data_IF_880934860988
#
_entry.id   IF_880934860988
#
_cell.length_a   1.000
_cell.length_b   1.000
_cell.length_c   1.000
_cell.angle_alpha   90.00
_cell.angle_beta   90.00
_cell.angle_gamma   90.00
#
_symmetry.space_group_name_H-M   'P 1'
#
loop_
_entity.id
_entity.type
_entity.pdbx_description
1 polymer ?
#
# COMPACT_ATOMS: atom_id res chain seq x y z
N UNK A 1 -7.27 14.99 -7.36
CA UNK A 1 -6.67 15.85 -6.29
C UNK A 1 -5.20 15.58 -7.10
N UNK A 2 -4.87 16.89 -7.17
CA UNK A 2 -3.30 16.32 -7.81
C UNK A 2 -2.24 16.56 -7.06
N UNK A 3 -1.32 15.47 -6.61
CA UNK A 3 -0.14 16.30 -5.28
C UNK A 3 0.77 17.03 -6.24
N UNK A 4 0.86 18.01 -5.68
CA UNK A 4 2.14 19.17 -5.93
C UNK A 4 3.15 18.98 -5.20
N UNK A 5 4.48 19.72 -6.16
CA UNK A 5 5.22 19.40 -5.31
C UNK A 5 5.46 21.26 -4.84
N UNK A 6 5.52 21.58 -3.31
CA UNK A 6 5.88 22.94 -2.81
C UNK A 6 7.11 23.07 -2.05
N UNK A 7 7.62 24.19 -1.88
CA UNK A 7 8.98 24.43 -1.01
C UNK A 7 8.57 25.59 -0.06
N UNK A 8 8.66 25.17 1.07
CA UNK A 8 8.66 25.91 2.39
C UNK A 8 10.04 27.29 2.73
N UNK A 9 9.40 28.17 2.34
CA UNK A 9 10.55 29.28 2.13
C UNK A 9 11.09 29.52 3.42
N UNK A 10 10.91 29.01 4.34
CA UNK A 10 11.30 29.57 5.70
C UNK A 10 12.48 28.84 5.62
N UNK A 11 11.91 27.05 5.62
CA UNK A 11 13.17 26.28 5.56
C UNK A 11 13.53 25.99 4.50
N UNK A 12 13.30 26.06 3.34
CA UNK A 12 13.84 25.78 2.15
C UNK A 12 13.37 24.18 1.44
N UNK A 13 12.80 23.59 2.86
CA UNK A 13 12.15 21.97 2.37
C UNK A 13 11.06 22.07 0.86
N UNK A 14 11.40 20.94 0.49
CA UNK A 14 10.80 20.48 -0.24
C UNK A 14 9.33 19.21 0.68
N UNK A 15 8.08 20.04 -0.37
CA UNK A 15 7.11 19.11 0.39
C UNK A 15 6.08 18.83 -0.76
N UNK A 16 5.07 17.77 -0.28
CA UNK A 16 4.01 17.55 -1.17
C UNK A 16 2.46 18.22 -0.53
N UNK A 17 2.07 18.83 -1.69
CA UNK A 17 0.71 19.61 -1.22
C UNK A 17 -0.36 18.69 -2.15
N UNK A 18 -1.46 19.05 -1.32
CA UNK A 18 -2.75 18.19 -1.62
C UNK A 18 -3.54 19.10 -1.76
N UNK A 19 -4.30 19.90 -2.73
CA UNK A 19 -5.98 20.52 -3.02
C UNK A 19 -7.00 19.89 -3.21
N UNK A 20 -7.56 20.51 -2.19
CA UNK A 20 -9.38 20.69 -2.51
C UNK A 20 -10.23 21.44 -2.63
N UNK A 21 -10.81 22.11 -4.02
CA UNK A 21 -12.23 23.08 -3.63
C UNK A 21 -12.47 23.13 -2.15
N UNK A 22 -12.65 24.63 -1.97
CA UNK A 22 -13.50 25.12 -0.35
C UNK A 22 -15.10 24.95 -0.64
N UNK A 23 -15.53 24.60 -1.74
CA UNK A 23 -17.03 24.08 -2.17
C UNK A 23 -17.47 22.73 -2.22
N UNK A 24 -16.15 21.76 -1.85
CA UNK A 24 -16.49 20.76 -1.94
C UNK A 24 -16.93 19.95 -0.85
N UNK A 25 -18.04 19.97 -0.51
CA UNK A 25 -19.03 19.41 0.62
C UNK A 25 -19.63 17.73 0.62
N UNK A 26 -19.18 16.86 1.65
CA UNK A 26 -18.36 16.82 2.09
C UNK A 26 -17.19 17.01 1.83
N UNK A 27 -16.00 17.97 2.31
CA UNK A 27 -14.99 17.52 2.47
C UNK A 27 -13.98 16.54 2.40
N UNK A 28 -13.58 15.87 1.84
CA UNK A 28 -12.10 14.54 1.86
C UNK A 28 -11.55 14.74 2.31
N UNK A 29 -10.69 15.86 2.14
CA UNK A 29 -9.71 16.57 2.66
C UNK A 29 -9.46 16.86 4.23
N UNK A 30 -10.05 17.54 4.71
CA UNK A 30 -10.44 17.66 6.01
C UNK A 30 -10.48 16.16 6.74
N UNK A 31 -11.59 15.57 6.82
CA UNK A 31 -11.47 14.25 6.97
C UNK A 31 -10.43 13.24 6.65
N UNK A 32 -9.51 13.49 5.44
CA UNK A 32 -7.94 13.24 5.73
C UNK A 32 -7.39 13.84 6.57
N UNK A 33 -7.25 15.39 6.92
CA UNK A 33 -6.22 15.33 7.56
C UNK A 33 -6.51 15.31 9.01
N UNK A 34 -7.45 15.01 9.50
CA UNK A 34 -8.16 14.96 11.10
C UNK A 34 -7.55 13.05 11.28
N UNK A 35 -7.80 12.44 10.20
CA UNK A 35 -7.27 10.93 10.34
C UNK A 35 -5.71 11.69 10.25
N UNK A 36 -4.58 12.09 9.66
CA UNK A 36 -3.77 12.04 9.38
C UNK A 36 -3.44 12.65 10.96
N UNK A 37 -3.99 13.77 11.74
CA UNK A 37 -3.26 13.79 12.98
C UNK A 37 -3.47 13.13 14.17
N UNK A 38 -4.41 12.09 14.23
CA UNK A 38 -4.41 11.24 15.31
C UNK A 38 -3.51 9.64 14.91
N UNK A 39 -3.23 9.70 13.51
CA UNK A 39 -2.18 8.56 13.08
C UNK A 39 -0.54 9.00 13.56
N UNK A 40 -0.30 10.42 13.82
CA UNK A 40 0.88 11.19 13.70
C UNK A 40 2.00 10.67 14.55
N UNK A 41 3.20 10.46 14.12
CA UNK A 41 4.10 9.49 14.85
C UNK A 41 4.06 8.34 14.48
N UNK A 42 3.31 7.65 13.86
CA UNK A 42 3.24 6.24 13.81
C UNK A 42 4.24 5.70 12.83
N UNK A 43 4.36 4.23 12.37
CA UNK A 43 5.05 3.79 11.88
C UNK A 43 4.72 3.82 10.49
N UNK A 44 5.90 4.23 9.44
CA UNK A 44 5.09 4.39 8.20
C UNK A 44 3.52 5.51 7.76
N UNK A 45 3.71 6.49 8.65
CA UNK A 45 3.01 7.12 8.96
C UNK A 45 3.76 8.55 7.97
N UNK A 46 3.56 9.66 6.80
CA UNK A 46 3.92 10.49 6.44
C UNK A 46 3.46 11.72 7.45
N UNK A 47 4.72 12.82 7.81
CA UNK A 47 4.35 13.54 8.59
C UNK A 47 3.53 14.53 8.15
N UNK A 48 2.01 15.39 8.51
CA UNK A 48 1.80 16.99 8.23
C UNK A 48 2.69 17.83 8.71
N UNK A 49 3.20 18.70 7.86
CA UNK A 49 3.55 20.13 8.33
C UNK A 49 2.49 20.89 8.43
N UNK A 50 1.51 21.11 7.70
CA UNK A 50 0.68 21.89 7.80
C UNK A 50 -0.62 22.35 6.87
N UNK A 51 -1.65 22.91 7.43
CA UNK A 51 -3.10 22.64 6.67
C UNK A 51 -4.04 23.88 6.83
N UNK A 52 -4.75 24.30 6.19
CA UNK A 52 -5.49 25.48 5.84
C UNK A 52 -6.03 26.07 4.77
N UNK A 53 -6.31 27.16 4.12
CA UNK A 53 -7.10 27.95 2.98
C UNK A 53 -5.86 29.12 2.59
N UNK A 54 -5.90 28.45 1.55
CA UNK A 54 -5.16 29.28 0.18
C UNK A 54 -6.81 29.44 -1.23
N UNK A 55 -6.76 30.82 -1.28
CA UNK A 55 -7.64 31.42 -1.95
C UNK A 55 -9.17 30.47 -1.59
N UNK A 56 -9.45 29.22 -2.73
CA UNK A 56 -10.52 29.17 -2.45
C UNK A 56 -10.20 27.54 -2.90
N UNK A 57 -9.40 27.17 -2.21
CA UNK A 57 -8.90 25.89 -1.56
C UNK A 57 -8.35 25.67 -0.33
N UNK A 58 -8.96 24.08 -0.15
CA UNK A 58 -8.23 23.63 1.53
C UNK A 58 -6.91 23.28 1.06
N UNK A 59 -6.25 23.46 1.97
CA UNK A 59 -4.43 22.95 1.22
C UNK A 59 -4.10 22.33 2.44
N UNK A 60 -3.47 20.98 2.05
CA UNK A 60 -2.09 20.27 2.97
C UNK A 60 -1.06 20.34 2.64
N UNK A 61 -0.57 20.26 3.43
CA UNK A 61 1.40 20.17 3.17
C UNK A 61 2.12 19.36 4.69
N UNK A 62 2.29 18.18 3.51
CA UNK A 62 2.67 16.94 4.25
C UNK A 62 4.09 16.48 3.20
N UNK A 63 5.32 15.71 4.10
CA UNK A 63 6.04 15.12 3.83
C UNK A 63 6.11 14.77 2.28
N UNK A 64 7.21 15.35 1.80
CA UNK A 64 7.44 15.00 0.74
C UNK A 64 8.14 13.59 0.26
N UNK A 65 7.84 12.38 -0.50
CA UNK A 65 8.04 11.05 -0.30
C UNK A 65 8.77 10.77 -2.01
N UNK A 66 9.38 9.56 -1.79
CA UNK A 66 10.20 8.95 -3.09
C UNK A 66 8.92 8.61 -3.88
N UNK A 67 9.40 7.48 -4.73
CA UNK A 67 8.43 7.17 -5.80
C UNK A 67 7.69 5.87 -4.93
N UNK A 68 6.34 5.81 -5.57
CA UNK A 68 5.16 4.38 -4.95
C UNK A 68 5.96 3.19 -5.59
N UNK A 69 5.23 2.07 -4.81
CA UNK A 69 5.90 0.53 -5.50
C UNK A 69 5.47 0.17 -6.52
N UNK A 70 4.15 0.75 -7.01
CA UNK A 70 4.31 0.21 -9.03
C UNK A 70 5.34 0.99 -9.51
N UNK A 71 5.54 2.15 -9.48
CA UNK A 71 6.95 2.67 -10.45
C UNK A 71 7.67 1.87 -9.77
N UNK A 72 8.29 1.81 -8.80
CA UNK A 72 9.73 0.90 -8.69
C UNK A 72 9.17 -0.49 -9.07
N UNK A 73 8.27 -1.25 -9.16
CA UNK A 73 8.06 -2.33 -9.49
C UNK A 73 8.20 -2.89 -11.46
N UNK A 74 7.52 -1.52 -11.62
CA UNK A 74 7.85 -1.55 -12.98
C UNK A 74 9.12 -1.21 -13.32
N UNK A 75 9.78 -0.42 -12.69
CA UNK A 75 11.50 0.12 -12.83
C UNK A 75 12.62 -1.49 -12.98
N UNK A 76 11.58 -2.29 -11.65
CA UNK A 76 12.61 -3.73 -11.47
C UNK A 76 11.86 -4.62 -12.56
N UNK A 77 11.38 -4.38 -13.90
CA UNK A 77 11.03 -5.17 -14.93
C UNK A 77 9.82 -5.74 -14.08
N UNK A 78 9.04 -5.67 -14.02
CA UNK A 78 7.40 -5.96 -13.30
C UNK A 78 7.43 -7.02 -12.27
N UNK A 79 8.99 -7.63 -11.41
CA UNK A 79 8.90 -8.40 -10.21
C UNK A 79 10.07 -7.99 -9.09
N UNK A 80 9.35 -8.25 -8.18
CA UNK A 80 10.67 -7.92 -6.97
C UNK A 80 10.95 -9.14 -6.40
N UNK A 81 12.33 -9.49 -6.34
CA UNK A 81 12.97 -10.52 -5.30
C UNK A 81 12.05 -10.97 -4.06
N UNK A 82 12.02 -11.83 -3.81
CA UNK A 82 11.47 -12.42 -2.18
C UNK A 82 11.79 -11.88 -1.28
N UNK A 83 13.54 -11.18 -1.51
CA UNK A 83 14.26 -10.13 -0.07
C UNK A 83 13.47 -9.08 -0.11
N UNK A 84 13.09 -8.54 -1.13
CA UNK A 84 12.44 -6.75 -1.24
C UNK A 84 11.21 -7.16 -0.97
N UNK A 85 10.59 -8.34 -1.24
CA UNK A 85 8.90 -8.68 -0.34
C UNK A 85 8.78 -8.11 0.76
N UNK A 86 10.04 -9.55 1.48
CA UNK A 86 9.86 -9.37 2.87
C UNK A 86 10.28 -8.44 3.78
N UNK A 87 11.36 -7.64 3.32
CA UNK A 87 11.52 -6.30 3.70
C UNK A 87 10.15 -5.59 3.57
N UNK A 88 9.77 -5.07 2.36
CA UNK A 88 8.68 -4.43 2.71
C UNK A 88 7.57 -5.06 3.83
N UNK A 89 7.59 -6.24 3.44
CA UNK A 89 5.82 -6.61 4.54
C UNK A 89 6.47 -6.63 6.35
N UNK A 90 8.24 -6.44 6.09
CA UNK A 90 8.38 -6.10 7.87
C UNK A 90 7.99 -4.98 8.34
N UNK A 91 7.86 -4.06 7.24
CA UNK A 91 7.40 -2.62 7.70
C UNK A 91 5.72 -1.98 7.26
N UNK A 92 5.34 -2.56 6.04
CA UNK A 92 3.69 -2.57 5.91
C UNK A 92 3.00 -3.28 7.28
N UNK A 93 2.78 -4.14 7.36
CA UNK A 93 2.44 -4.78 8.83
C UNK A 93 2.29 -3.88 10.15
N UNK A 94 3.27 -3.38 10.30
CA UNK A 94 3.90 -2.28 11.31
C UNK A 94 2.55 -1.18 11.35
N UNK A 95 2.82 -0.64 9.78
CA UNK A 95 2.10 0.51 9.42
C UNK A 95 0.25 0.68 9.42
N UNK A 96 0.23 -1.15 9.14
CA UNK A 96 -1.17 -1.50 9.31
C UNK A 96 -2.03 -1.56 10.79
N UNK A 97 -0.92 -2.38 11.56
CA UNK A 97 -1.50 -2.32 12.74
C UNK A 97 -1.39 -0.90 13.52
N UNK A 98 -1.04 0.03 13.36
CA UNK A 98 -0.52 1.29 14.12
C UNK A 98 -2.27 2.12 13.21
N UNK A 99 -2.45 2.01 12.52
CA UNK A 99 -3.52 2.44 11.52
C UNK A 99 -4.65 2.11 12.63
N UNK A 100 -4.95 0.70 12.14
CA UNK A 100 -6.08 -0.30 12.82
C UNK A 100 -6.44 -0.11 14.82
N UNK A 101 -5.03 0.59 15.04
CA UNK A 101 -4.81 0.54 16.60
C UNK A 101 -5.22 1.64 16.92
N UNK A 102 -5.65 3.12 16.59
CA UNK A 102 -6.37 4.07 16.14
C UNK A 102 -7.33 4.19 15.26
N UNK A 103 -8.28 2.57 15.32
CA UNK A 103 -9.76 2.96 15.28
C UNK A 103 -9.96 2.76 13.66
N UNK A 104 -9.21 3.16 12.62
CA UNK A 104 -9.53 3.26 11.53
C UNK A 104 -8.78 2.10 10.49
N UNK A 105 -9.82 1.95 9.78
CA UNK A 105 -9.05 0.97 8.13
C UNK A 105 -8.73 1.96 6.65
N UNK A 106 -8.05 1.50 6.28
CA UNK A 106 -7.63 2.42 4.90
C UNK A 106 -8.62 1.96 3.70
N UNK A 107 -9.05 0.76 3.44
CA UNK A 107 -9.95 0.71 2.52
C UNK A 107 -9.50 0.25 0.95
N UNK A 108 -8.27 1.29 0.70
CA UNK A 108 -7.79 1.31 -0.43
C UNK A 108 -6.14 0.65 -0.09
N UNK A 109 -5.58 0.13 -0.21
CA UNK A 109 -4.35 -0.99 -0.15
C UNK A 109 -4.12 -1.46 -1.47
N UNK A 110 -3.14 -0.30 -1.48
CA UNK A 110 -2.72 -0.56 -3.57
C UNK A 110 -1.03 -0.19 -2.95
N UNK A 111 -0.36 -0.96 -4.54
CA UNK A 111 1.28 -0.29 -4.69
C UNK A 111 1.51 1.09 -5.15
N UNK A 112 0.46 1.86 -5.54
CA UNK A 112 0.48 3.21 -5.81
C UNK A 112 0.06 4.17 -4.49
N UNK A 113 -0.20 3.39 -3.71
CA UNK A 113 0.02 4.34 -1.75
C UNK A 113 0.54 3.83 -1.23
N UNK A 114 1.54 3.23 -1.47
CA UNK A 114 2.64 2.97 -0.38
C UNK A 114 3.86 3.49 -1.34
N UNK A 115 4.65 3.99 -0.31
CA UNK A 115 5.81 5.24 -1.02
C UNK A 115 6.92 4.53 -0.07
N UNK A 116 7.73 4.44 -1.19
CA UNK A 116 8.95 4.93 0.31
C UNK A 116 9.55 5.97 0.14
N UNK A 117 10.50 6.36 1.84
CA UNK A 117 11.01 7.75 1.60
C UNK A 117 11.45 8.30 0.53
N UNK A 118 12.10 9.89 1.10
CA UNK A 118 13.02 10.49 0.09
C UNK A 118 14.30 9.93 -0.02
N UNK A 119 15.45 10.57 -0.46
CA UNK A 119 16.98 10.13 -0.14
C UNK A 119 17.42 9.90 0.52
N UNK A 120 16.91 10.85 2.14
CA UNK A 120 17.00 10.60 3.16
C UNK A 120 16.52 9.73 3.90
N UNK A 121 15.93 9.32 3.63
CA UNK A 121 14.75 8.15 4.35
C UNK A 121 14.78 6.97 3.30
N UNK A 122 15.54 6.27 2.24
CA UNK A 122 14.59 5.52 1.18
C UNK A 122 14.85 4.28 1.35
N UNK A 123 15.06 3.89 2.47
CA UNK A 123 15.10 2.31 2.70
C UNK A 123 13.68 2.58 4.13
N UNK A 124 13.11 3.44 4.19
CA UNK A 124 11.21 3.40 4.75
C UNK A 124 10.04 3.19 3.99
N UNK A 125 9.51 2.59 4.56
CA UNK A 125 7.88 2.81 3.58
C UNK A 125 6.69 3.22 4.71
N UNK A 126 6.19 3.89 3.49
CA UNK A 126 5.27 4.93 3.90
C UNK A 126 3.67 4.54 3.44
N UNK A 127 3.05 4.25 4.15
CA UNK A 127 1.25 4.19 3.67
C UNK A 127 0.64 5.72 3.48
N UNK A 128 0.27 5.92 2.25
CA UNK A 128 0.10 6.93 1.85
C UNK A 128 -1.75 6.94 1.23
N UNK A 129 -2.40 8.02 1.38
CA UNK A 129 -3.70 8.36 0.94
C UNK A 129 -4.82 7.58 1.58
N UNK A 130 -5.25 8.12 2.48
CA UNK A 130 -5.99 8.11 3.85
C UNK A 130 -7.68 8.72 2.96
N UNK A 131 -7.66 9.28 2.02
CA UNK A 131 -9.35 10.01 1.89
C UNK A 131 -9.92 8.58 1.65
N UNK A 132 -9.83 7.27 1.65
CA UNK A 132 -11.08 6.55 1.84
C UNK A 132 -10.63 5.69 2.62
N UNK A 133 -10.16 6.27 4.19
CA UNK A 133 -9.75 5.56 4.90
C UNK A 133 -11.27 5.54 6.11
N UNK A 134 -11.77 5.21 7.02
CA UNK A 134 -12.93 5.13 7.97
C UNK A 134 -12.78 4.73 9.03
N UNK A 135 -13.10 5.54 10.18
CA UNK A 135 -13.46 4.33 11.71
C UNK A 135 -13.77 3.43 11.74
N UNK A 136 -13.46 2.30 12.42
CA UNK A 136 -14.58 0.96 13.05
C UNK A 136 -15.45 0.93 13.75
N UNK A 137 -16.25 0.55 13.29
CA UNK A 137 -17.76 0.48 13.62
C UNK A 137 -18.64 1.52 13.58
N UNK A 138 -17.88 2.73 13.29
CA UNK A 138 -18.69 3.79 12.40
C UNK A 138 -19.62 2.73 11.20
N UNK A 139 -21.03 3.06 11.61
CA UNK A 139 -21.52 2.80 9.95
C UNK A 139 -21.33 3.49 9.09
N UNK A 140 -21.27 2.17 7.56
CA UNK A 140 -21.26 3.15 6.85
C UNK A 140 -22.43 3.13 5.81
N UNK A 141 -22.42 4.85 5.18
CA UNK A 141 -23.76 4.51 3.82
C UNK A 141 -23.55 3.04 2.92
N UNK A 142 -24.48 2.51 3.27
CA UNK A 142 -24.72 1.15 2.65
C UNK A 142 -24.49 1.53 0.80
N UNK A 143 -23.40 1.58 0.27
CA UNK A 143 -23.50 1.37 -1.00
C UNK A 143 -22.86 0.23 -0.98
N UNK A 144 -23.58 -0.53 -2.05
CA UNK A 144 -23.37 -1.78 -2.55
C UNK A 144 -22.51 -1.81 -3.81
N UNK A 145 -21.63 -0.62 -4.16
CA UNK A 145 -20.61 -0.61 -4.84
C UNK A 145 -19.47 -0.52 -4.07
N UNK A 146 -18.13 -1.84 -4.54
CA UNK A 146 -17.40 -1.83 -4.00
C UNK A 146 -16.25 -0.44 -3.63
N UNK A 147 -15.97 -0.26 -2.73
CA UNK A 147 -14.60 0.74 -2.20
C UNK A 147 -13.28 0.68 -2.42
N UNK A 148 -12.39 1.31 -2.87
CA UNK A 148 -11.43 1.22 -3.29
C UNK A 148 -10.96 0.25 -4.34
N UNK A 149 -9.65 -0.40 -4.92
CA UNK A 149 -9.13 -0.80 -5.69
C UNK A 149 -9.57 -2.17 -6.28
N UNK A 150 -10.27 -2.76 -7.10
CA UNK A 150 -10.95 -3.78 -7.45
C UNK A 150 -10.05 -5.07 -7.54
N UNK A 151 -8.53 -5.10 -7.76
CA UNK A 151 -7.47 -5.90 -8.00
C UNK A 151 -7.49 -6.32 -6.88
N UNK A 152 -6.92 -5.57 -5.51
CA UNK A 152 -6.83 -5.85 -4.38
C UNK A 152 -7.60 -6.25 -3.07
N UNK A 153 -8.75 -5.32 -3.61
CA UNK A 153 -10.00 -5.19 -2.37
C UNK A 153 -9.95 -6.95 -2.20
N UNK A 154 -10.61 -6.88 -0.75
CA UNK A 154 -10.51 -8.35 -0.23
C UNK A 154 -11.96 -9.04 -0.64
N UNK A 155 -12.21 -10.30 -0.72
CA UNK A 155 -13.35 -11.32 -0.49
C UNK A 155 -14.78 -10.37 -0.63
N UNK A 156 -14.57 -9.96 1.26
CA UNK A 156 -15.80 -9.18 1.71
C UNK A 156 -16.01 -7.57 1.17
N UNK A 157 -15.26 -7.07 0.68
CA UNK A 157 -15.58 -5.92 0.00
C UNK A 157 -16.35 -6.26 -1.45
N UNK A 158 -16.16 -7.31 -1.81
CA UNK A 158 -16.82 -7.89 -3.47
C UNK A 158 -18.16 -8.30 -2.97
N UNK A 159 -18.70 -8.71 -1.66
CA UNK A 159 -19.54 -9.03 -1.22
C UNK A 159 -20.42 -8.15 -0.48
N UNK A 160 -20.17 -6.79 -1.07
CA UNK A 160 -20.74 -5.80 -0.12
C UNK A 160 -20.84 -6.34 1.62
N UNK A 161 -19.59 -6.61 1.77
CA UNK A 161 -19.79 -6.94 3.92
C UNK A 161 -18.77 -5.47 3.94
N UNK A 162 -19.21 -4.75 5.33
CA UNK A 162 -18.35 -3.91 5.92
C UNK A 162 -16.93 -4.81 5.99
N UNK A 163 -16.42 -3.44 5.57
CA UNK A 163 -14.96 -3.88 5.53
C UNK A 163 -14.64 -3.35 7.04
N UNK A 164 -13.20 -4.24 7.33
CA UNK A 164 -13.01 -4.44 8.85
C UNK A 164 -11.24 -4.54 8.69
N UNK A 165 -10.60 -4.12 10.16
CA UNK A 165 -8.86 -4.52 9.67
C UNK A 165 -8.59 -5.98 8.92
N UNK A 166 -9.25 -6.97 8.71
CA UNK A 166 -8.77 -8.04 8.17
C UNK A 166 -8.86 -7.89 6.57
N UNK A 167 -9.86 -6.80 5.92
CA UNK A 167 -10.13 -6.73 4.73
C UNK A 167 -8.92 -5.71 4.45
N UNK A 168 -7.91 -5.07 4.84
CA UNK A 168 -6.84 -4.25 4.33
C UNK A 168 -5.55 -5.08 4.79
N UNK A 169 -5.65 -6.32 5.65
CA UNK A 169 -4.76 -7.07 5.40
C UNK A 169 -4.86 -8.17 4.48
N UNK A 170 -5.80 -8.50 4.08
CA UNK A 170 -6.40 -9.60 2.75
C UNK A 170 -5.32 -9.00 1.38
N UNK A 171 -6.14 -7.51 1.41
CA UNK A 171 -5.20 -6.85 0.46
C UNK A 171 -3.96 -5.89 -0.09
N UNK A 172 -3.43 -6.31 1.55
CA UNK A 172 -1.89 -6.06 1.24
C UNK A 172 -1.35 -7.85 1.22
N UNK A 173 -1.99 -8.74 1.52
CA UNK A 173 -1.33 -10.09 0.99
C UNK A 173 -1.78 -10.49 -0.41
N UNK A 174 -2.49 -9.85 -1.25
CA UNK A 174 -2.79 -9.68 -2.38
C UNK A 174 -1.66 -8.50 -3.20
N UNK A 175 -1.52 -7.62 -2.79
CA UNK A 175 -0.20 -7.23 -2.93
C UNK A 175 1.08 -7.30 -2.98
N UNK A 176 1.30 -8.02 -1.80
CA UNK A 176 2.97 -8.87 -1.65
C UNK A 176 3.21 -9.90 -2.44
N UNK A 177 1.82 -10.98 -2.99
CA UNK A 177 1.65 -11.76 -4.05
C UNK A 177 1.69 -10.78 -5.27
N UNK A 178 1.56 -10.08 -5.49
CA UNK A 178 1.65 -9.21 -6.55
C UNK A 178 2.96 -8.81 -6.90
N UNK A 179 3.54 -8.52 -5.90
CA UNK A 179 4.97 -8.04 -6.13
C UNK A 179 5.70 -9.23 -6.60
N UNK A 180 5.64 -10.61 -6.44
CA UNK A 180 6.52 -11.51 -6.58
C UNK A 180 6.20 -11.79 -8.05
N UNK A 181 4.91 -11.73 -7.98
CA UNK A 181 4.26 -12.61 -9.20
C UNK A 181 4.38 -11.98 -10.88
N UNK A 182 4.32 -10.21 -10.18
CA UNK A 182 4.28 -9.13 -11.67
C UNK A 182 2.83 -9.00 -12.08
N UNK A 183 1.66 -10.30 -11.62
CA UNK A 183 0.26 -10.19 -12.02
C UNK A 183 -0.57 -11.18 -10.88
N UNK A 184 -1.76 -11.02 -10.51
CA UNK A 184 -2.39 -11.30 -9.88
C UNK A 184 -3.50 -12.47 -11.06
N UNK A 185 -3.73 -13.83 -10.72
CA UNK A 185 -4.73 -14.65 -11.53
C UNK A 185 -6.24 -14.15 -12.24
N UNK A 186 -6.44 -13.01 -11.20
CA UNK A 186 -7.64 -12.19 -11.59
C UNK A 186 -7.18 -10.65 -12.87
N UNK A 187 -6.53 -10.86 -12.88
CA UNK A 187 -5.64 -9.65 -13.80
C UNK A 187 -6.08 -9.76 -15.26
N UNK A 188 -6.84 -9.05 -16.21
CA UNK A 188 -7.17 -8.70 -17.83
C UNK A 188 -7.98 -9.61 -18.45
N UNK A 189 -9.36 -10.20 -17.19
CA UNK A 189 -10.76 -11.00 -17.34
C UNK A 189 -11.13 -9.09 -18.51
N UNK A 190 -12.00 -10.17 -19.56
CA UNK A 190 -12.86 -9.58 -20.18
C UNK A 190 -14.19 -10.05 -19.66
N UNK A 191 -14.88 -8.77 -19.68
CA UNK A 191 -16.35 -8.81 -19.33
C UNK A 191 -17.14 -8.09 -20.54
N UNK A 192 -18.78 -8.14 -20.98
CA UNK A 192 -19.35 -7.18 -21.14
C UNK A 192 -19.41 -6.01 -20.50
N UNK A 193 -19.86 -6.22 -19.05
CA UNK A 193 -20.19 -5.50 -18.09
C UNK A 193 -19.57 -5.24 -16.67
N UNK A 194 -18.95 -3.88 -16.12
CA UNK A 194 -18.35 -3.61 -15.24
C UNK A 194 -18.79 -4.71 -14.00
N UNK A 195 -20.06 -4.91 -13.77
CA UNK A 195 -20.36 -5.49 -12.47
C UNK A 195 -20.29 -7.16 -13.21
N UNK A 196 -20.25 -7.82 -13.86
CA UNK A 196 -19.78 -9.29 -14.72
C UNK A 196 -18.25 -9.35 -14.23
N UNK A 197 -17.26 -8.32 -14.56
CA UNK A 197 -16.21 -8.28 -14.64
C UNK A 197 -15.68 -8.37 -12.75
N UNK A 198 -16.56 -7.96 -12.23
CA UNK A 198 -16.29 -8.07 -10.51
C UNK A 198 -16.76 -9.08 -10.06
N UNK A 199 -17.64 -9.90 -10.94
CA UNK A 199 -18.80 -11.57 -10.25
C UNK A 199 -17.10 -12.15 -10.92
N UNK A 200 -16.42 -11.74 -12.02
CA UNK A 200 -15.26 -13.28 -12.40
C UNK A 200 -13.91 -12.83 -11.61
N UNK A 201 -13.98 -11.73 -11.53
CA UNK A 201 -12.82 -11.61 -9.93
C UNK A 201 -12.73 -12.12 -8.72
N UNK A 202 -14.28 -11.69 -8.11
CA UNK A 202 -14.39 -12.80 -6.97
C UNK A 202 -14.43 -13.75 -7.02
N UNK A 203 -15.35 -14.90 -8.01
CA UNK A 203 -15.10 -16.23 -8.21
C UNK A 203 -13.58 -16.68 -8.49
N UNK A 204 -12.54 -15.81 -9.29
CA UNK A 204 -11.19 -16.39 -9.11
C UNK A 204 -10.27 -15.88 -7.75
N UNK A 205 -10.76 -14.96 -7.18
CA UNK A 205 -10.33 -15.07 -5.59
C UNK A 205 -10.53 -15.80 -4.43
N UNK A 206 -11.70 -16.33 -4.62
CA UNK A 206 -12.64 -17.20 -3.97
C UNK A 206 -11.92 -19.30 -3.96
N UNK A 207 -11.58 -18.90 -5.28
CA UNK A 207 -10.92 -20.29 -6.08
C UNK A 207 -9.46 -19.81 -6.26
N UNK A 208 -8.89 -19.07 -5.78
CA UNK A 208 -7.41 -18.59 -6.04
C UNK A 208 -6.64 -19.40 -5.96
N UNK A 209 -6.71 -20.21 -5.50
CA UNK A 209 -5.34 -22.14 -5.34
C UNK A 209 -5.51 -22.45 -6.40
N UNK A 210 -6.83 -22.81 -7.11
CA UNK A 210 -6.87 -23.28 -7.84
C UNK A 210 -6.61 -22.71 -9.27
N UNK A 211 -6.53 -21.15 -9.13
CA UNK A 211 -6.34 -20.62 -10.21
C UNK A 211 -4.04 -19.94 -9.97
N UNK A 212 -3.69 -20.92 -9.43
CA UNK A 212 -1.70 -20.81 -8.99
C UNK A 212 -1.80 -19.46 -8.52
N UNK A 213 -2.56 -19.21 -7.64
CA UNK A 213 -2.12 -17.70 -6.60
C UNK A 213 -1.00 -17.95 -6.02
N UNK A 214 -0.39 -19.52 -5.53
CA UNK A 214 0.74 -19.68 -4.46
C UNK A 214 1.17 -20.34 -5.14
N UNK A 215 1.56 -20.85 -6.68
CA UNK A 215 2.21 -21.74 -7.53
C UNK A 215 3.15 -20.91 -6.76
N UNK A 216 4.57 -21.70 -6.73
CA UNK A 216 5.69 -21.39 -7.49
C UNK A 216 5.94 -19.82 -6.29
N UNK A 217 5.35 -19.72 -4.95
CA UNK A 217 5.75 -18.89 -3.95
C UNK A 217 5.97 -19.54 -2.88
N UNK A 218 6.64 -19.26 -1.75
CA UNK A 218 6.89 -19.56 -0.63
C UNK A 218 5.32 -19.85 0.19
N UNK A 219 5.45 -20.77 1.04
CA UNK A 219 3.84 -21.59 1.98
C UNK A 219 3.29 -19.93 2.98
N UNK A 220 4.20 -19.61 3.43
CA UNK A 220 4.13 -18.69 4.04
C UNK A 220 2.82 -17.45 3.66
N UNK A 221 2.99 -17.28 2.20
CA UNK A 221 1.88 -16.20 1.87
C UNK A 221 0.77 -17.22 1.44
N UNK A 222 0.28 -18.31 1.77
CA UNK A 222 -1.01 -19.08 1.66
C UNK A 222 -1.54 -18.85 3.22
N UNK A 223 -0.20 -19.19 4.28
CA UNK A 223 -0.63 -19.59 5.72
C UNK A 223 -1.22 -17.88 6.36
N UNK A 224 -0.21 -16.78 5.46
CA UNK A 224 -1.03 -15.50 5.51
C UNK A 224 -2.27 -14.73 5.47
N UNK A 225 -2.97 -15.59 4.21
CA UNK A 225 -4.09 -15.59 3.60
C UNK A 225 -5.60 -15.91 3.92
N UNK A 226 -4.90 -17.55 4.60
CA UNK A 226 -5.83 -18.64 5.15
C UNK A 226 -5.79 -17.92 6.60
N UNK A 227 -4.81 -17.53 7.30
CA UNK A 227 -5.00 -16.65 8.60
C UNK A 227 -5.81 -15.46 8.50
N UNK A 228 -5.66 -14.69 8.02
CA UNK A 228 -6.63 -13.30 7.85
C UNK A 228 -7.59 -13.89 7.11
N UNK A 229 -8.06 -14.51 6.34
CA UNK A 229 -9.33 -14.73 5.74
C UNK A 229 -10.45 -15.91 6.74
N UNK A 230 -9.77 -16.18 7.91
CA UNK A 230 -10.63 -17.09 9.20
C UNK A 230 -10.80 -15.93 9.98
N UNK A 231 -10.27 -14.68 10.14
CA UNK A 231 -10.88 -13.79 10.97
C UNK A 231 -12.35 -13.45 10.96
N UNK A 232 -12.95 -13.32 11.96
CA UNK A 232 -14.48 -12.69 11.82
C UNK A 232 -14.28 -10.99 11.80
N UNK A 233 -15.50 -10.38 11.84
CA UNK A 233 -15.30 -8.98 11.50
C UNK A 233 -15.11 -8.28 12.61
N UNK A 234 -15.05 -8.15 13.26
CA UNK A 234 -14.83 -7.52 15.07
C UNK A 234 -13.58 -8.51 15.45
N UNK A 235 -12.86 -9.25 14.84
CA UNK A 235 -11.43 -10.18 15.52
C UNK A 235 -10.66 -9.43 14.71
N UNK A 236 -9.68 -9.41 15.99
CA UNK A 236 -8.32 -8.35 15.31
C UNK A 236 -7.00 -9.28 14.99
N UNK A 237 -6.78 -8.77 13.68
CA UNK A 237 -5.60 -9.60 13.14
C UNK A 237 -4.22 -9.79 14.07
N UNK A 238 -3.73 -10.98 14.25
CA UNK A 238 -2.28 -11.19 14.53
C UNK A 238 -1.11 -10.99 14.20
N UNK A 239 -1.28 -9.61 14.05
CA UNK A 239 -0.02 -8.74 13.90
C UNK A 239 1.57 -8.97 13.50
N UNK A 240 1.45 -9.94 15.30
CA UNK A 240 2.58 -10.34 15.25
C UNK A 240 3.02 -11.80 14.66
N UNK A 241 2.18 -12.95 14.96
CA UNK A 241 2.55 -13.59 13.88
C UNK A 241 2.41 -13.37 12.36
N UNK A 242 1.16 -12.39 11.87
CA UNK A 242 1.79 -12.44 10.46
C UNK A 242 3.06 -11.92 10.07
N UNK A 243 3.99 -11.03 10.99
CA UNK A 243 5.01 -10.85 11.01
C UNK A 243 6.64 -11.67 10.87
N UNK A 244 5.91 -12.25 11.87
CA UNK A 244 6.70 -13.62 12.33
C UNK A 244 6.64 -14.78 11.13
N UNK A 245 5.45 -15.20 10.58
CA UNK A 245 5.91 -15.91 9.05
C UNK A 245 7.14 -15.33 8.32
N UNK A 246 7.13 -14.25 7.32
CA UNK A 246 7.76 -13.66 6.95
C UNK A 246 9.04 -13.44 7.84
N UNK A 247 9.42 -13.22 8.77
CA UNK A 247 10.48 -12.74 8.91
C UNK A 247 11.55 -14.30 9.25
N UNK A 248 10.98 -15.29 10.16
CA UNK A 248 11.44 -16.92 9.50
C UNK A 248 11.73 -16.97 8.63
N UNK A 249 10.84 -16.73 7.31
CA UNK A 249 11.34 -16.94 6.19
C UNK A 249 12.54 -16.22 5.82
N UNK A 250 12.48 -14.90 6.18
CA UNK A 250 13.63 -13.62 5.60
C UNK A 250 14.99 -15.22 6.18
N UNK A 251 15.00 -15.36 7.45
CA UNK A 251 15.85 -16.07 8.32
C UNK A 251 16.38 -17.37 7.63
N UNK A 252 15.38 -18.27 7.14
CA UNK A 252 15.63 -19.53 6.28
C UNK A 252 16.17 -19.26 5.40
N UNK A 253 15.79 -18.34 4.86
CA UNK A 253 16.70 -18.01 3.34
C UNK A 253 17.72 -16.79 3.41
N UNK A 254 18.74 -17.16 4.73
CA UNK A 254 19.67 -16.61 4.74
C UNK A 254 20.27 -14.91 4.41
N UNK A 255 18.69 -14.17 3.84
CA UNK A 255 18.88 -13.09 3.88
C UNK A 255 19.53 -11.94 4.71
N UNK A 256 19.99 -11.26 4.67
CA UNK A 256 20.86 -10.07 5.10
C UNK A 256 19.60 -9.04 5.51
N UNK A 257 19.36 -8.48 6.72
CA UNK A 257 18.79 -7.11 6.83
C UNK A 257 19.43 -5.82 6.62
N UNK A 258 19.86 -5.65 5.40
CA UNK A 258 20.98 -4.51 4.87
C UNK A 258 20.08 -3.51 4.23
N UNK A 259 19.00 -3.11 4.48
CA UNK A 259 18.10 -2.44 3.94
C UNK A 259 18.04 -2.40 2.36
N UNK A 260 19.00 -3.54 1.51
CA UNK A 260 19.21 -3.61 -0.11
C UNK A 260 18.22 -4.20 -0.89
N UNK A 261 17.00 -3.07 -1.50
CA UNK A 261 15.84 -3.27 -1.93
C UNK A 261 16.51 -3.86 -4.10
N UNK A 262 16.04 -3.97 -4.63
CA UNK A 262 16.00 -4.49 -6.17
C UNK A 262 16.38 -3.48 -6.69
N UNK A 263 15.46 -2.09 -6.89
CA UNK A 263 16.05 -1.02 -6.94
C UNK A 263 16.91 -0.08 -6.57
N UNK A 264 17.43 -0.76 -5.34
CA UNK A 264 18.94 0.09 -4.92
C UNK A 264 19.90 -0.60 -5.38
N UNK A 265 19.75 -1.80 -5.85
CA UNK A 265 21.31 -2.67 -6.89
C UNK A 265 20.63 -2.06 -8.26
N UNK A 266 19.95 -1.94 -9.03
CA UNK A 266 19.42 -1.37 -9.91
C UNK A 266 20.23 0.05 -10.30
N UNK A 267 19.79 0.99 -9.41
CA UNK A 267 20.61 2.57 -9.46
C UNK A 267 22.24 2.43 -9.59
N UNK A 268 22.24 1.41 -8.52
CA UNK A 268 24.02 1.37 -8.45
C UNK A 268 24.53 0.49 -9.96
N UNK A 269 23.86 0.23 -10.24
CA UNK A 269 24.25 -0.49 -11.60
C UNK A 269 24.55 0.75 -12.72
N UNK A 270 22.98 1.37 -12.84
CA UNK A 270 22.85 2.40 -13.83
C UNK A 270 23.41 3.21 -13.12
N UNK A 271 24.01 3.82 -12.31
CA UNK A 271 25.57 4.75 -11.71
C UNK A 271 26.36 4.52 -12.22
N UNK A 272 27.28 2.97 -12.01
CA UNK A 272 28.25 2.65 -12.63
C UNK A 272 28.60 2.62 -14.53
N UNK A 273 27.36 2.10 -15.17
CA UNK A 273 27.39 2.45 -16.46
C UNK A 273 27.40 3.83 -16.76
N UNK A 274 26.77 4.47 -16.51
CA UNK A 274 26.81 5.83 -17.14
C UNK A 274 28.11 6.93 -16.59
N UNK A 275 29.10 6.02 -15.52
CA UNK A 275 30.20 6.56 -14.95
C UNK A 275 31.03 5.67 -15.54
N UNK A 276 31.26 4.93 -16.44
CA UNK A 276 32.29 4.26 -17.29
C UNK A 276 32.76 5.30 -18.46
N UNK A 277 33.66 5.60 -18.44
CA UNK A 277 33.99 6.50 -19.60
C UNK A 277 34.37 6.06 -20.57
N UNK A 278 34.66 7.01 -21.80
CA UNK A 278 34.40 6.54 -23.13
C UNK A 278 35.98 5.76 -22.97
N UNK A 279 36.63 4.65 -22.82
CA UNK A 279 37.40 3.53 -23.47
C UNK A 279 37.93 2.87 -22.47
N UNK A 280 37.81 1.26 -23.51
CA UNK A 280 38.92 0.87 -23.53
C UNK A 280 38.27 -0.46 -24.89
N UNK A 281 38.58 0.18 -26.10
CA UNK A 281 38.21 -0.67 -27.16
C UNK A 281 39.66 -0.05 -28.45
#
# INVERSE_FOLDING_TARGET
MGNLVGRDLQTGQEVALKLEHADIDPSLLENEIEIYEELSGGPGIPRIYWHGYECEFRVMAFQLLGPNLENLLNYCGRKFSLKTVLLLADQLIPSFQHIHSKGYIHRDVKPENILMGDDKQGSNVYVTDIGLAKEIGEPGEHNYSLIGTTRYASINAHLGVEQSPRDDMESLGYVLIYFIRGSLPWQGLKAKTQEHKEKLILERKQSATDWGLYKDIPEEFKKYSEHVRSLQSDEKPNYVYLRRLFRNLFRRRSYEYDHVFDWTKLKFLDYLERNKGPDDG
#
